data_IF_494751945385
#
_entry.id   IF_494751945385
#
_cell.length_a   1.000
_cell.length_b   1.000
_cell.length_c   1.000
_cell.angle_alpha   90.00
_cell.angle_beta   90.00
_cell.angle_gamma   90.00
#
_symmetry.space_group_name_H-M   'P 1'
#
loop_
_entity.id
_entity.type
_entity.pdbx_description
1 polymer ?
#
# COMPACT_ATOMS: atom_id res chain seq x y z
N UNK A 1 -27.03 -43.45 -33.41
CA UNK A 1 -26.24 -42.19 -33.49
C UNK A 1 -26.82 -40.80 -32.87
N UNK A 2 -28.41 -41.29 -32.02
CA UNK A 2 -28.82 -40.26 -31.75
C UNK A 2 -28.73 -39.84 -29.86
N UNK A 3 -27.80 -40.68 -29.66
CA UNK A 3 -27.08 -40.55 -28.25
C UNK A 3 -26.29 -39.27 -27.96
N UNK A 4 -25.81 -38.94 -29.29
CA UNK A 4 -24.33 -38.25 -28.84
C UNK A 4 -24.85 -36.45 -29.24
N UNK A 5 -25.96 -36.33 -29.42
CA UNK A 5 -26.82 -35.12 -29.40
C UNK A 5 -27.32 -34.52 -28.30
N UNK A 6 -27.64 -35.42 -27.26
CA UNK A 6 -28.38 -35.25 -26.16
C UNK A 6 -27.11 -34.91 -25.27
N UNK A 7 -26.04 -35.18 -25.08
CA UNK A 7 -25.26 -34.59 -24.19
C UNK A 7 -24.23 -33.43 -24.30
N UNK A 8 -24.32 -32.82 -25.85
CA UNK A 8 -23.73 -31.69 -26.21
C UNK A 8 -24.39 -30.67 -25.65
N UNK A 9 -26.07 -30.91 -25.26
CA UNK A 9 -26.22 -29.61 -24.81
C UNK A 9 -26.73 -29.57 -23.11
N UNK A 10 -25.70 -30.84 -21.72
CA UNK A 10 -26.11 -30.78 -20.91
C UNK A 10 -24.42 -29.52 -20.51
N UNK A 11 -23.44 -29.97 -21.32
CA UNK A 11 -22.20 -29.30 -21.06
C UNK A 11 -22.00 -27.84 -21.45
N UNK A 12 -23.61 -26.90 -21.73
CA UNK A 12 -23.64 -25.47 -21.64
C UNK A 12 -22.69 -25.07 -20.94
N UNK A 13 -21.25 -24.35 -20.25
CA UNK A 13 -20.56 -24.12 -18.89
C UNK A 13 -21.45 -23.01 -18.14
N UNK A 14 -21.75 -23.48 -17.36
CA UNK A 14 -22.48 -22.68 -16.33
C UNK A 14 -22.30 -21.14 -16.64
N UNK A 15 -20.94 -21.01 -16.58
CA UNK A 15 -19.80 -19.83 -16.71
C UNK A 15 -20.48 -18.96 -17.82
N UNK A 16 -21.26 -19.21 -18.96
CA UNK A 16 -22.03 -18.83 -20.45
C UNK A 16 -23.09 -18.33 -20.33
N UNK A 17 -23.93 -18.88 -19.40
CA UNK A 17 -25.39 -18.69 -18.74
C UNK A 17 -25.04 -17.25 -17.80
N UNK A 18 -24.03 -17.43 -17.05
CA UNK A 18 -24.08 -16.16 -15.78
C UNK A 18 -23.34 -14.99 -16.77
N UNK A 19 -22.52 -15.48 -18.03
CA UNK A 19 -22.27 -14.64 -18.90
C UNK A 19 -23.24 -13.49 -19.09
N UNK A 20 -23.79 -14.39 -20.27
CA UNK A 20 -25.10 -13.76 -20.63
C UNK A 20 -25.79 -13.05 -19.74
N UNK A 21 -26.34 -13.30 -18.66
CA UNK A 21 -27.41 -12.81 -18.01
C UNK A 21 -26.58 -11.35 -16.95
N UNK A 22 -25.42 -11.63 -16.97
CA UNK A 22 -24.66 -10.32 -16.55
C UNK A 22 -24.34 -9.36 -17.60
N UNK A 23 -24.23 -9.69 -18.81
CA UNK A 23 -24.66 -8.60 -19.78
C UNK A 23 -25.86 -8.19 -20.38
N UNK A 24 -27.04 -8.66 -20.41
CA UNK A 24 -27.93 -8.43 -20.16
C UNK A 24 -28.25 -7.84 -19.21
N UNK A 25 -28.09 -7.73 -18.09
CA UNK A 25 -28.45 -6.76 -16.96
C UNK A 25 -27.44 -5.64 -17.26
N UNK A 26 -26.18 -5.67 -17.16
CA UNK A 26 -25.55 -4.55 -18.00
C UNK A 26 -25.90 -3.51 -19.02
N UNK A 27 -26.50 -4.16 -20.18
CA UNK A 27 -27.25 -3.85 -20.87
C UNK A 27 -28.35 -2.99 -20.58
N UNK A 28 -29.35 -3.50 -20.03
CA UNK A 28 -30.95 -3.30 -19.71
C UNK A 28 -30.76 -1.85 -18.83
N UNK A 29 -29.62 -1.53 -17.84
CA UNK A 29 -29.12 -1.27 -16.64
C UNK A 29 -27.77 -0.43 -16.52
N UNK A 30 -27.74 -0.13 -18.16
CA UNK A 30 -26.61 1.12 -18.42
C UNK A 30 -26.15 1.79 -17.30
N UNK A 31 -27.20 2.95 -17.09
CA UNK A 31 -27.18 4.15 -15.90
C UNK A 31 -26.64 3.61 -14.83
N UNK A 32 -27.26 2.55 -14.03
CA UNK A 32 -26.80 2.14 -12.89
C UNK A 32 -25.90 1.58 -12.58
N UNK A 33 -25.09 0.85 -14.20
CA UNK A 33 -23.44 -0.07 -14.37
C UNK A 33 -22.26 1.16 -13.83
N UNK A 34 -22.94 2.30 -15.05
CA UNK A 34 -22.10 3.07 -15.28
C UNK A 34 -21.48 4.08 -14.10
N UNK A 35 -23.03 4.32 -12.86
CA UNK A 35 -22.74 5.10 -12.23
C UNK A 35 -22.01 4.26 -11.27
N UNK A 36 -22.13 2.73 -10.99
CA UNK A 36 -21.44 2.34 -10.19
C UNK A 36 -19.91 1.97 -10.41
N UNK A 37 -19.62 2.04 -11.63
CA UNK A 37 -17.86 1.80 -12.39
C UNK A 37 -17.28 3.50 -11.71
N UNK A 38 -18.45 4.17 -12.01
CA UNK A 38 -17.55 6.00 -11.47
C UNK A 38 -17.63 5.69 -10.29
N UNK A 39 -18.29 5.38 -9.35
CA UNK A 39 -18.21 5.70 -7.88
C UNK A 39 -16.81 4.46 -7.30
N UNK A 40 -17.24 3.73 -7.87
CA UNK A 40 -16.46 2.38 -7.57
C UNK A 40 -14.34 3.30 -7.71
N UNK A 41 -14.59 3.55 -9.25
CA UNK A 41 -13.43 4.51 -9.41
C UNK A 41 -12.51 5.74 -8.87
N UNK A 42 -13.69 6.44 -8.29
CA UNK A 42 -13.44 7.27 -7.48
C UNK A 42 -13.40 6.67 -5.98
N UNK A 43 -14.04 5.72 -5.46
CA UNK A 43 -13.72 5.16 -4.38
C UNK A 43 -11.84 4.78 -4.43
N UNK A 44 -11.37 4.19 -5.54
CA UNK A 44 -10.10 3.52 -5.50
C UNK A 44 -9.14 4.56 -5.95
N UNK A 45 -9.19 5.55 -6.39
CA UNK A 45 -8.99 6.76 -6.42
C UNK A 45 -8.30 7.60 -5.18
N UNK A 46 -9.68 7.82 -4.49
CA UNK A 46 -9.93 8.16 -3.41
C UNK A 46 -8.63 7.67 -1.90
N UNK A 47 -9.17 5.61 -1.91
CA UNK A 47 -7.90 5.11 -1.31
C UNK A 47 -6.61 5.18 -1.72
N UNK A 48 -6.20 5.19 -3.16
CA UNK A 48 -5.13 5.26 -3.09
C UNK A 48 -4.33 6.68 -3.26
N UNK A 49 -4.73 7.56 -3.06
CA UNK A 49 -4.38 8.87 -3.20
C UNK A 49 -4.01 9.50 -0.84
N UNK A 50 -4.70 8.65 -0.46
CA UNK A 50 -4.63 8.50 1.13
C UNK A 50 -3.18 8.20 2.09
N UNK A 51 -3.13 7.83 1.23
CA UNK A 51 -1.76 6.59 1.47
C UNK A 51 -0.19 7.23 1.41
N UNK A 52 -0.19 8.41 0.91
CA UNK A 52 1.20 9.13 0.43
C UNK A 52 2.27 8.14 -0.66
N UNK A 53 3.27 8.28 -0.60
CA UNK A 53 3.78 7.97 -2.03
C UNK A 53 4.46 6.72 -1.38
N UNK A 54 3.86 5.56 -2.48
CA UNK A 54 4.66 4.38 -1.97
C UNK A 54 6.43 3.79 -2.59
N UNK A 55 7.61 4.05 -2.30
CA UNK A 55 8.58 3.48 -2.72
C UNK A 55 9.20 2.12 -2.51
N UNK A 56 10.16 1.81 -3.34
CA UNK A 56 10.48 0.56 -3.24
C UNK A 56 12.13 0.52 -2.25
N UNK A 57 12.40 -0.87 -2.09
CA UNK A 57 13.95 -0.85 -0.98
C UNK A 57 15.06 0.13 -1.63
N UNK A 58 14.89 -0.46 -3.10
CA UNK A 58 16.16 0.57 -4.09
C UNK A 58 15.54 1.81 -4.06
N UNK A 59 14.77 2.32 -4.07
CA UNK A 59 14.19 4.03 -4.23
C UNK A 59 14.66 4.75 -2.57
N UNK A 60 14.62 3.54 -1.72
CA UNK A 60 14.81 4.06 -0.46
C UNK A 60 16.27 4.27 -0.21
N UNK A 61 17.00 3.12 -0.69
CA UNK A 61 18.44 2.74 -0.34
C UNK A 61 19.44 4.37 -1.23
N UNK A 62 18.65 4.78 -2.22
CA UNK A 62 18.86 5.83 -3.20
C UNK A 62 18.60 7.04 -2.44
N UNK A 63 17.67 7.40 -1.72
CA UNK A 63 16.89 8.68 -1.07
C UNK A 63 18.15 8.47 0.16
N UNK A 64 18.51 7.72 0.82
CA UNK A 64 19.48 7.59 1.63
C UNK A 64 20.71 7.86 1.37
N UNK A 65 21.11 6.92 0.89
CA UNK A 65 22.86 7.67 0.19
C UNK A 65 22.83 9.36 -0.20
N UNK A 66 21.79 9.21 -1.04
CA UNK A 66 21.98 11.45 -1.20
C UNK A 66 22.01 12.18 0.00
N UNK A 67 21.45 11.36 1.20
CA UNK A 67 21.29 12.02 2.06
C UNK A 67 19.86 13.25 1.82
N UNK A 68 19.19 12.33 1.03
CA UNK A 68 17.90 13.07 0.64
C UNK A 68 16.36 12.34 1.51
N UNK A 69 16.87 11.37 2.05
CA UNK A 69 16.15 10.72 2.93
C UNK A 69 15.80 10.48 4.18
N UNK A 70 15.33 10.17 5.15
CA UNK A 70 15.65 9.40 6.08
C UNK A 70 14.49 8.58 6.83
N UNK A 71 14.78 7.62 7.19
CA UNK A 71 13.78 6.61 7.37
C UNK A 71 13.51 6.90 9.11
N UNK A 72 12.20 6.47 9.26
CA UNK A 72 11.11 6.37 10.48
C UNK A 72 10.68 5.05 10.81
N UNK A 73 11.42 4.20 11.58
CA UNK A 73 11.06 3.07 12.10
C UNK A 73 9.76 2.96 13.04
N UNK A 74 8.28 2.97 12.35
CA UNK A 74 7.18 3.15 13.57
C UNK A 74 6.67 1.71 14.14
N UNK A 75 7.44 0.26 14.23
CA UNK A 75 7.26 -0.32 15.11
C UNK A 75 7.53 0.26 16.63
N UNK A 76 7.03 -1.23 17.38
CA UNK A 76 7.49 -0.99 18.47
C UNK A 76 9.18 -1.30 19.30
N UNK A 77 9.88 -0.46 20.48
CA UNK A 77 10.74 -0.32 20.34
C UNK A 77 11.50 -1.51 20.46
N UNK A 78 10.74 -2.88 21.07
CA UNK A 78 11.50 -4.28 20.88
C UNK A 78 11.38 -4.75 19.70
N UNK A 79 10.70 -4.71 18.73
CA UNK A 79 10.89 -4.90 17.18
C UNK A 79 12.34 -3.95 16.29
N UNK A 80 12.49 -2.64 17.06
CA UNK A 80 13.33 -2.16 16.15
C UNK A 80 14.70 -2.74 17.04
N UNK A 81 14.86 -2.73 18.05
CA UNK A 81 16.35 -3.28 18.82
C UNK A 81 16.35 -5.14 18.32
N UNK A 82 15.46 -5.68 17.74
CA UNK A 82 15.64 -7.08 17.18
C UNK A 82 16.22 -6.89 15.71
N UNK A 83 15.91 -5.74 14.79
CA UNK A 83 16.75 -5.18 13.76
C UNK A 83 16.01 -4.32 12.74
N UNK A 84 16.67 -3.81 12.48
CA UNK A 84 16.00 -2.11 12.01
C UNK A 84 17.04 -1.85 10.65
N UNK A 85 16.32 -0.95 9.52
CA UNK A 85 17.23 -0.49 8.70
C UNK A 85 18.11 0.58 9.23
N UNK A 86 19.54 0.96 8.88
CA UNK A 86 20.66 1.44 9.05
C UNK A 86 20.66 3.30 9.06
N UNK A 87 20.46 3.67 10.15
CA UNK A 87 19.98 4.99 10.44
C UNK A 87 18.88 5.65 10.74
N UNK A 88 17.99 4.41 10.61
CA UNK A 88 16.61 4.58 10.89
C UNK A 88 16.01 5.41 12.25
N UNK A 89 15.46 6.21 12.50
CA UNK A 89 14.86 6.84 13.84
C UNK A 89 13.58 6.08 14.09
N UNK A 90 13.65 5.45 15.54
CA UNK A 90 12.38 4.82 15.86
C UNK A 90 11.17 5.81 16.79
N UNK A 91 10.36 5.74 16.41
CA UNK A 91 9.49 6.74 16.49
C UNK A 91 8.13 5.77 17.20
N UNK A 92 7.57 4.93 17.54
CA UNK A 92 6.27 4.34 17.70
C UNK A 92 5.51 5.14 17.29
N UNK A 93 4.58 4.29 16.31
CA UNK A 93 3.24 5.27 16.36
C UNK A 93 2.02 5.90 16.98
N UNK A 94 2.22 4.91 18.52
CA UNK A 94 1.51 5.52 19.38
C UNK A 94 2.04 6.91 19.99
N UNK A 95 3.33 7.19 19.75
CA UNK A 95 3.97 8.36 19.98
C UNK A 95 4.53 9.54 19.11
N UNK A 96 3.87 9.47 18.05
CA UNK A 96 4.33 10.03 16.99
C UNK A 96 3.70 11.64 17.01
N UNK A 97 2.72 11.27 17.36
CA UNK A 97 2.18 12.95 17.65
C UNK A 97 2.91 13.81 18.34
N UNK A 98 3.29 13.10 19.91
CA UNK A 98 4.07 13.59 20.93
C UNK A 98 5.90 14.25 20.43
N UNK A 99 6.14 13.39 19.51
CA UNK A 99 7.58 13.27 19.01
C UNK A 99 7.43 14.07 17.50
N UNK A 100 6.62 14.34 17.13
CA UNK A 100 6.62 15.33 15.52
C UNK A 100 7.80 16.22 15.40
N UNK A 101 8.05 16.83 16.77
CA UNK A 101 8.73 18.09 16.72
C UNK A 101 10.55 17.71 16.64
N UNK A 102 10.66 16.63 16.99
CA UNK A 102 12.16 15.82 16.74
C UNK A 102 12.32 16.24 15.24
N UNK A 103 10.94 15.70 14.19
CA UNK A 103 11.34 15.68 12.99
C UNK A 103 11.77 16.77 12.30
N UNK A 104 11.27 18.37 12.71
CA UNK A 104 11.87 19.43 12.13
C UNK A 104 12.62 19.48 12.04
N UNK A 105 14.23 19.59 12.26
CA UNK A 105 15.56 19.45 11.95
C UNK A 105 15.53 18.47 10.52
N UNK A 106 14.84 17.42 10.11
CA UNK A 106 14.42 16.93 9.06
C UNK A 106 13.36 17.27 7.74
N UNK A 107 12.74 18.38 7.87
CA UNK A 107 12.02 18.84 6.93
C UNK A 107 12.24 18.95 5.73
N UNK A 108 13.60 19.23 5.61
CA UNK A 108 13.88 19.33 3.92
C UNK A 108 14.52 18.11 3.29
N UNK A 109 14.01 17.15 4.46
CA UNK A 109 13.97 15.68 3.95
C UNK A 109 12.69 15.26 3.51
N UNK A 110 12.73 13.90 2.47
CA UNK A 110 11.91 13.03 2.67
C UNK A 110 12.02 11.84 3.73
N UNK A 111 10.57 12.06 4.49
CA UNK A 111 10.38 11.10 5.51
C UNK A 111 9.90 9.67 4.88
N UNK A 112 10.74 8.68 5.63
CA UNK A 112 10.50 7.65 4.84
C UNK A 112 9.74 6.51 6.07
N UNK A 113 8.59 6.20 6.29
CA UNK A 113 8.08 5.88 6.98
C UNK A 113 7.80 4.26 6.70
N UNK A 114 8.59 3.29 7.92
CA UNK A 114 8.59 1.50 7.80
C UNK A 114 7.77 1.10 8.72
N UNK A 115 7.20 0.03 8.65
CA UNK A 115 6.62 -0.94 9.71
C UNK A 115 6.89 -2.29 8.91
N UNK A 116 6.24 -3.26 9.66
CA UNK A 116 6.60 -4.12 9.25
C UNK A 116 6.71 -5.11 7.98
N UNK A 117 5.19 -4.83 7.67
CA UNK A 117 4.58 -5.32 6.11
C UNK A 117 3.88 -3.96 5.42
N UNK A 118 4.13 -2.52 5.82
CA UNK A 118 2.78 -1.67 5.03
C UNK A 118 1.71 -1.35 5.42
N UNK A 119 1.17 -1.70 6.80
CA UNK A 119 -0.10 -1.55 7.02
C UNK A 119 -0.71 -0.28 7.80
N UNK A 120 0.49 0.28 9.07
CA UNK A 120 0.32 0.78 9.38
C UNK A 120 0.86 2.57 9.00
N UNK A 121 2.14 2.35 8.09
CA UNK A 121 2.57 3.60 7.64
C UNK A 121 1.86 4.59 6.83
N UNK A 122 1.03 3.85 6.22
CA UNK A 122 -0.04 4.71 5.30
C UNK A 122 -0.64 5.54 6.30
N UNK A 123 -0.98 5.39 7.34
CA UNK A 123 -1.69 6.29 8.63
C UNK A 123 -1.11 7.58 9.04
N UNK A 124 0.60 6.80 9.04
CA UNK A 124 1.41 7.77 9.67
C UNK A 124 2.00 8.74 8.65
N UNK A 125 2.18 8.00 6.96
CA UNK A 125 2.29 8.95 6.18
C UNK A 125 1.42 10.44 5.81
N UNK A 126 -0.26 9.91 6.06
CA UNK A 126 -0.97 11.34 6.14
C UNK A 126 -0.70 11.84 7.41
N UNK A 127 -0.67 11.23 8.21
CA UNK A 127 -0.06 12.46 9.44
C UNK A 127 1.32 13.75 9.33
N UNK A 128 2.32 13.11 8.62
CA UNK A 128 3.50 13.66 8.98
C UNK A 128 3.08 14.99 7.51
N UNK A 129 2.24 14.17 6.18
CA UNK A 129 1.99 15.13 5.30
C UNK A 129 1.17 16.71 5.91
N UNK A 130 0.17 16.19 6.74
CA UNK A 130 -0.53 17.16 7.18
C UNK A 130 0.01 18.27 7.91
N UNK A 131 1.00 17.78 8.94
CA UNK A 131 1.88 18.08 9.36
C UNK A 131 3.15 19.05 8.65
N UNK A 132 2.74 18.95 7.29
CA UNK A 132 3.91 19.82 6.36
C UNK A 132 5.51 19.48 6.02
N UNK A 133 5.14 17.95 6.37
CA UNK A 133 6.21 16.98 6.22
C UNK A 133 6.34 16.50 4.72
N UNK A 134 7.63 16.36 3.89
CA UNK A 134 6.93 15.21 2.59
C UNK A 134 7.73 13.70 3.36
N UNK A 135 6.60 13.19 3.37
CA UNK A 135 6.32 12.10 3.98
C UNK A 135 6.38 10.77 2.94
N UNK A 136 6.89 9.46 2.22
CA UNK A 136 6.87 7.99 1.95
C UNK A 136 6.57 6.99 2.46
N UNK A 137 6.04 6.01 2.42
CA UNK A 137 6.34 4.81 2.73
C UNK A 137 7.17 3.75 2.16
N UNK A 138 7.82 2.68 3.11
CA UNK A 138 8.45 1.63 2.63
C UNK A 138 7.40 0.54 2.03
N UNK A 139 7.26 0.05 0.60
CA UNK A 139 6.05 -1.02 -0.15
C UNK A 139 6.84 -2.09 1.37
N UNK A 140 5.71 -2.91 1.68
CA UNK A 140 5.42 -4.33 2.45
C UNK A 140 6.72 -4.07 3.01
N UNK A 141 7.30 -2.88 4.08
CA UNK A 141 8.19 -2.59 5.43
C UNK A 141 9.44 -3.07 5.58
N UNK A 142 9.63 -3.68 6.42
CA UNK A 142 11.14 -4.43 7.03
C UNK A 142 10.42 -5.89 6.23
N UNK A 143 9.98 -6.70 5.73
CA UNK A 143 9.79 -7.65 5.79
C UNK A 143 9.84 -7.77 4.17
N UNK A 144 9.86 -6.53 3.30
CA UNK A 144 10.36 -6.58 1.65
C UNK A 144 12.11 -6.14 2.01
N UNK A 145 12.45 -5.81 2.92
CA UNK A 145 13.14 -5.29 3.15
C UNK A 145 14.52 -6.11 3.28
N UNK A 146 13.84 -7.00 4.08
CA UNK A 146 14.38 -8.59 4.37
C UNK A 146 14.20 -9.74 3.30
N UNK A 147 13.53 -9.60 2.54
CA UNK A 147 13.03 -10.39 0.95
C UNK A 147 14.31 -10.38 -0.03
N UNK A 148 14.47 -8.97 0.19
CA UNK A 148 15.85 -8.33 -0.72
C UNK A 148 17.17 -8.61 -0.42
N UNK A 149 17.24 -9.30 0.87
CA UNK A 149 18.40 -9.64 1.74
C UNK A 149 19.33 -8.20 2.18
N UNK A 150 18.75 -7.35 2.22
CA UNK A 150 19.50 -5.98 2.58
C UNK A 150 19.39 -6.19 4.40
N UNK A 151 21.04 -5.57 5.10
CA UNK A 151 20.96 -5.39 5.89
C UNK A 151 19.99 -4.67 7.00
N UNK A 152 20.14 -5.63 8.50
CA UNK A 152 19.58 -4.71 9.13
C UNK A 152 20.65 -4.98 10.44
N UNK A 153 20.95 -3.85 11.37
CA UNK A 153 21.31 -3.42 12.34
C UNK A 153 20.28 -3.94 13.57
N UNK A 154 21.42 -3.95 14.92
CA UNK A 154 20.77 -4.32 16.52
C UNK A 154 21.12 -3.29 16.68
#
# INVERSE_FOLDING_TARGET
PRRLCILAHILRPWNLLMVEHLIAFATSHYLLVGAFVILLALLIAHEMSRGGRSISTGELTGLVNRDEGVVIDIRPAKDFAAGHIVGALNIPQDKLAARIGELEKHKAKTLIVVDNVGQHSGTTCRELLKAGFTAAKLSGGVSSWRADNLPLVK
#
